data_IF_380652278462
#
_entry.id   IF_380652278462
#
_cell.length_a   1.000
_cell.length_b   1.000
_cell.length_c   1.000
_cell.angle_alpha   90.00
_cell.angle_beta   90.00
_cell.angle_gamma   90.00
#
_symmetry.space_group_name_H-M   'P 1'
#
loop_
_entity.id
_entity.type
_entity.pdbx_description
1 polymer ?
#
# COMPACT_ATOMS: atom_id res chain seq x y z
N UNK A 1 -2.67 -80.41 0.47
CA UNK A 1 -3.58 -79.99 -0.83
C UNK A 1 -4.53 -80.22 -0.16
N UNK A 2 -5.58 -79.02 -0.78
CA UNK A 2 -7.14 -79.51 -0.27
C UNK A 2 -7.60 -80.64 -1.24
N UNK A 3 -8.48 -81.54 -0.36
CA UNK A 3 -9.21 -82.87 -0.98
C UNK A 3 -10.40 -82.36 -1.06
N UNK A 4 -11.24 -82.57 -2.39
CA UNK A 4 -12.80 -82.49 -2.07
C UNK A 4 -13.22 -83.79 -2.80
N UNK A 5 -14.82 -83.91 -2.37
CA UNK A 5 -15.61 -84.78 -3.05
C UNK A 5 -16.22 -84.86 -4.23
N UNK A 6 -16.62 -85.86 -5.06
CA UNK A 6 -16.92 -85.56 -6.36
C UNK A 6 -18.05 -84.47 -6.83
N UNK A 7 -18.77 -84.36 -5.28
CA UNK A 7 -20.21 -82.99 -5.65
C UNK A 7 -19.45 -81.89 -5.58
N UNK A 8 -18.72 -81.26 -4.90
CA UNK A 8 -18.19 -79.94 -4.72
C UNK A 8 -16.96 -79.98 -5.87
N UNK A 9 -16.29 -81.28 -6.05
CA UNK A 9 -15.61 -81.00 -7.62
C UNK A 9 -16.33 -80.64 -8.78
N UNK A 10 -17.75 -81.07 -8.87
CA UNK A 10 -18.34 -80.57 -9.53
C UNK A 10 -18.93 -79.24 -9.83
N UNK A 11 -18.99 -78.29 -8.91
CA UNK A 11 -19.44 -76.81 -8.21
C UNK A 11 -18.12 -76.25 -8.45
N UNK A 12 -16.75 -76.81 -8.10
CA UNK A 12 -15.85 -76.03 -8.23
C UNK A 12 -15.27 -75.66 -9.66
N UNK A 13 -15.74 -76.90 -10.77
CA UNK A 13 -15.24 -76.94 -11.99
C UNK A 13 -16.18 -76.10 -13.01
N UNK A 14 -17.69 -76.29 -12.24
CA UNK A 14 -19.08 -76.57 -13.55
C UNK A 14 -19.46 -77.63 -14.14
N UNK A 15 -19.04 -78.45 -13.80
CA UNK A 15 -19.06 -79.49 -14.74
C UNK A 15 -19.90 -80.66 -13.49
N UNK A 16 -20.85 -81.26 -14.15
CA UNK A 16 -22.13 -82.12 -13.38
C UNK A 16 -21.14 -83.42 -12.45
N UNK A 17 -21.40 -83.44 -11.52
CA UNK A 17 -20.98 -84.84 -10.51
C UNK A 17 -20.86 -86.27 -11.42
N UNK A 18 -21.57 -86.67 -12.54
CA UNK A 18 -21.39 -87.70 -13.00
C UNK A 18 -20.19 -87.56 -14.38
N UNK A 19 -19.57 -86.41 -14.78
CA UNK A 19 -18.60 -85.81 -15.64
C UNK A 19 -17.56 -85.85 -15.08
N UNK A 20 -17.54 -86.01 -13.78
CA UNK A 20 -15.94 -85.80 -12.70
C UNK A 20 -16.16 -87.15 -12.38
N UNK A 21 -17.10 -88.37 -11.99
CA UNK A 21 -16.81 -89.33 -11.82
C UNK A 21 -16.37 -90.52 -12.87
N UNK A 22 -16.58 -90.06 -14.26
CA UNK A 22 -16.16 -90.28 -15.16
C UNK A 22 -15.39 -89.98 -15.67
N UNK A 23 -14.73 -89.09 -15.50
CA UNK A 23 -12.99 -88.79 -15.50
C UNK A 23 -12.28 -89.52 -14.48
N UNK A 24 -12.73 -89.51 -12.98
CA UNK A 24 -12.21 -90.47 -12.48
C UNK A 24 -12.26 -92.34 -13.14
N UNK A 25 -13.12 -92.39 -13.31
CA UNK A 25 -13.15 -93.82 -14.60
C UNK A 25 -12.51 -94.20 -15.46
N UNK A 26 -11.88 -93.21 -16.24
CA UNK A 26 -11.39 -92.85 -17.26
C UNK A 26 -9.60 -92.86 -16.96
N UNK A 27 -9.43 -92.63 -16.00
CA UNK A 27 -7.65 -91.88 -15.75
C UNK A 27 -7.72 -90.62 -15.46
N UNK A 28 -8.73 -89.87 -16.30
CA UNK A 28 -8.39 -88.27 -16.40
C UNK A 28 -8.17 -87.22 -15.08
N UNK A 29 -8.78 -87.76 -14.17
CA UNK A 29 -8.93 -86.98 -12.84
C UNK A 29 -8.26 -88.31 -11.46
N UNK A 30 -6.90 -88.14 -11.42
CA UNK A 30 -6.18 -88.86 -9.58
C UNK A 30 -6.84 -88.30 -9.08
N UNK A 31 -7.20 -89.71 -7.86
CA UNK A 31 -8.30 -89.61 -6.56
C UNK A 31 -7.04 -90.92 -5.70
N UNK A 32 -7.72 -90.40 -4.73
CA UNK A 32 -7.35 -90.70 -3.29
C UNK A 32 -8.35 -91.68 -2.57
N UNK A 33 -8.43 -91.97 -1.90
CA UNK A 33 -9.50 -92.87 -0.80
C UNK A 33 -8.90 -92.59 0.18
N UNK A 34 -10.43 -91.81 0.86
CA UNK A 34 -10.16 -90.75 2.03
C UNK A 34 -10.22 -92.26 3.18
N UNK A 35 -10.16 -91.52 4.75
CA UNK A 35 -9.92 -92.99 6.14
C UNK A 35 -11.70 -93.45 5.83
N UNK A 36 -12.16 -93.35 5.48
CA UNK A 36 -13.67 -93.54 5.24
C UNK A 36 -13.67 -94.27 3.89
N UNK A 37 -13.06 -94.75 2.72
CA UNK A 37 -13.21 -95.17 1.61
C UNK A 37 -13.70 -94.58 0.79
N UNK A 38 -13.82 -92.91 0.95
CA UNK A 38 -14.39 -92.45 -0.17
C UNK A 38 -13.60 -91.67 -1.19
N UNK A 39 -14.15 -91.44 -2.32
CA UNK A 39 -13.09 -90.79 -3.08
C UNK A 39 -13.22 -89.31 -3.52
N UNK A 40 -11.69 -89.03 -2.95
CA UNK A 40 -11.72 -87.89 -2.67
C UNK A 40 -10.42 -87.20 -3.85
N UNK A 41 -10.51 -85.82 -4.33
CA UNK A 41 -10.28 -85.47 -5.53
C UNK A 41 -8.77 -84.18 -5.03
N UNK A 42 -7.61 -84.06 -5.55
CA UNK A 42 -6.83 -82.74 -5.31
C UNK A 42 -7.56 -81.88 -5.71
N UNK A 43 -7.51 -80.18 -5.50
CA UNK A 43 -7.64 -79.31 -6.15
C UNK A 43 -7.31 -78.85 -7.47
N UNK A 44 -5.51 -79.34 -6.85
CA UNK A 44 -5.02 -78.91 -8.07
C UNK A 44 -4.90 -80.27 -9.26
N UNK A 45 -5.52 -80.89 -9.02
CA UNK A 45 -5.93 -82.20 -10.23
C UNK A 45 -7.38 -81.55 -10.56
N UNK A 46 -7.89 -80.88 -10.27
CA UNK A 46 -9.23 -80.45 -10.59
C UNK A 46 -8.90 -79.45 -11.83
N UNK A 47 -8.06 -78.66 -11.34
CA UNK A 47 -7.65 -77.02 -12.21
C UNK A 47 -6.82 -77.88 -13.07
N UNK A 48 -6.12 -78.55 -13.35
CA UNK A 48 -5.12 -78.87 -14.01
C UNK A 48 -6.40 -79.54 -15.31
N UNK A 49 -7.39 -80.44 -14.90
CA UNK A 49 -8.00 -81.42 -15.58
C UNK A 49 -9.55 -80.76 -16.51
N UNK A 50 -10.04 -79.46 -15.73
CA UNK A 50 -10.72 -79.07 -16.04
C UNK A 50 -11.28 -77.41 -16.05
N UNK A 51 -9.96 -76.89 -15.13
CA UNK A 51 -9.76 -75.64 -14.67
C UNK A 51 -10.93 -75.51 -13.99
N UNK A 52 -10.57 -74.14 -12.68
CA UNK A 52 -11.22 -73.38 -11.82
C UNK A 52 -12.57 -73.16 -12.12
N UNK A 53 -14.18 -72.81 -12.19
CA UNK A 53 -15.08 -71.90 -12.13
C UNK A 53 -14.68 -70.15 -11.46
N UNK A 54 -14.55 -69.10 -12.00
CA UNK A 54 -14.23 -68.24 -11.14
C UNK A 54 -15.22 -68.04 -9.91
N UNK A 55 -14.69 -67.98 -8.74
CA UNK A 55 -15.68 -67.06 -7.90
C UNK A 55 -16.98 -66.16 -8.14
N UNK A 56 -18.13 -66.02 -8.87
CA UNK A 56 -18.37 -64.72 -9.17
C UNK A 56 -19.47 -63.60 -7.49
N UNK A 57 -19.52 -64.47 -6.71
CA UNK A 57 -19.38 -64.11 -5.66
C UNK A 57 -18.48 -63.09 -4.59
N UNK A 58 -17.19 -63.59 -4.69
CA UNK A 58 -16.10 -62.53 -4.48
C UNK A 58 -15.85 -61.47 -5.07
N UNK A 59 -16.27 -61.28 -6.68
CA UNK A 59 -15.89 -60.04 -7.10
C UNK A 59 -16.89 -59.09 -7.27
N UNK A 60 -18.38 -59.49 -6.75
CA UNK A 60 -19.84 -58.82 -6.49
C UNK A 60 -19.30 -58.18 -5.51
N UNK A 61 -18.93 -59.09 -4.47
CA UNK A 61 -18.47 -58.44 -2.54
C UNK A 61 -17.56 -57.05 -2.91
N UNK A 62 -16.76 -57.50 -3.49
CA UNK A 62 -15.26 -56.12 -4.01
C UNK A 62 -15.77 -54.95 -4.69
N UNK A 63 -16.48 -55.59 -5.42
CA UNK A 63 -17.07 -54.30 -6.30
C UNK A 63 -17.97 -53.61 -5.42
N UNK A 64 -18.99 -53.97 -4.26
CA UNK A 64 -19.45 -53.33 -3.78
C UNK A 64 -18.73 -52.03 -2.52
N UNK A 65 -18.03 -52.77 -1.81
CA UNK A 65 -17.04 -52.54 -0.81
C UNK A 65 -16.35 -51.49 -1.40
N UNK A 66 -15.76 -51.49 -3.05
CA UNK A 66 -15.07 -49.92 -3.27
C UNK A 66 -16.11 -49.22 -3.81
N UNK A 67 -16.97 -49.42 -4.24
CA UNK A 67 -18.54 -48.66 -4.42
C UNK A 67 -18.33 -47.72 -3.53
N UNK A 68 -18.69 -48.20 -1.93
CA UNK A 68 -18.77 -47.56 -0.78
C UNK A 68 -17.52 -46.86 0.21
N UNK A 69 -16.54 -47.30 -0.96
CA UNK A 69 -15.67 -46.89 -0.28
C UNK A 69 -14.85 -45.45 -1.04
N UNK A 70 -15.47 -45.50 -2.35
CA UNK A 70 -15.43 -44.47 -3.24
C UNK A 70 -16.48 -43.20 -2.71
N UNK A 71 -17.58 -43.38 -2.48
CA UNK A 71 -18.77 -42.60 -2.09
C UNK A 71 -18.07 -42.06 -0.65
N UNK A 72 -17.62 -42.80 0.12
CA UNK A 72 -17.09 -42.36 1.44
C UNK A 72 -16.02 -41.37 0.97
N UNK A 73 -14.70 -41.47 0.02
CA UNK A 73 -13.80 -40.92 -0.72
C UNK A 73 -14.43 -39.36 -0.91
N UNK A 74 -15.42 -39.53 -2.00
CA UNK A 74 -16.40 -38.34 -2.06
C UNK A 74 -17.04 -37.45 -1.06
N UNK A 75 -17.49 -38.10 0.07
CA UNK A 75 -18.25 -36.98 1.21
C UNK A 75 -17.21 -36.49 1.58
N UNK A 76 -16.33 -37.43 2.16
CA UNK A 76 -15.13 -36.47 2.78
C UNK A 76 -14.44 -35.12 2.21
N UNK A 77 -14.75 -35.51 0.42
CA UNK A 77 -13.91 -34.51 -0.32
C UNK A 77 -14.97 -32.98 -0.31
N UNK A 78 -15.91 -33.55 -0.47
CA UNK A 78 -16.60 -32.66 -0.65
C UNK A 78 -17.33 -31.79 1.16
N UNK A 79 -17.04 -32.24 1.88
CA UNK A 79 -17.08 -31.86 3.48
C UNK A 79 -15.36 -30.66 3.61
N UNK A 80 -14.60 -30.95 3.29
CA UNK A 80 -13.48 -30.37 3.26
C UNK A 80 -13.36 -29.19 1.93
N UNK A 81 -13.99 -29.58 0.91
CA UNK A 81 -14.25 -28.44 0.03
C UNK A 81 -15.42 -26.83 0.71
N UNK A 82 -15.93 -27.92 1.41
CA UNK A 82 -17.60 -26.95 2.24
C UNK A 82 -16.69 -26.48 2.79
N UNK A 83 -15.66 -26.58 3.87
CA UNK A 83 -14.91 -26.21 4.88
C UNK A 83 -14.08 -25.57 4.79
N UNK A 84 -13.67 -25.37 3.39
CA UNK A 84 -13.04 -24.15 2.94
C UNK A 84 -13.48 -23.07 2.12
N UNK A 85 -14.24 -23.54 1.17
CA UNK A 85 -15.49 -22.05 0.59
C UNK A 85 -15.85 -21.33 2.28
N UNK A 86 -16.33 -21.88 3.26
CA UNK A 86 -17.29 -21.46 4.63
C UNK A 86 -15.46 -20.28 5.09
N UNK A 87 -14.67 -20.95 5.16
CA UNK A 87 -12.87 -20.18 5.51
C UNK A 87 -12.74 -19.49 4.53
N UNK A 88 -12.87 -19.32 3.19
CA UNK A 88 -12.96 -18.15 2.45
C UNK A 88 -13.58 -17.42 2.37
N UNK A 89 -15.01 -17.16 2.26
CA UNK A 89 -16.13 -16.43 2.57
C UNK A 89 -15.57 -15.88 3.93
N UNK A 90 -15.33 -16.68 4.84
CA UNK A 90 -14.70 -15.54 6.09
C UNK A 90 -14.00 -14.52 5.98
N UNK A 91 -12.95 -15.14 5.72
CA UNK A 91 -11.73 -14.14 4.50
C UNK A 91 -12.10 -13.00 4.04
N UNK A 92 -12.86 -13.40 3.22
CA UNK A 92 -13.47 -12.70 2.50
C UNK A 92 -14.67 -11.55 3.31
N UNK A 93 -15.15 -11.98 4.13
CA UNK A 93 -15.63 -10.76 5.07
C UNK A 93 -14.96 -9.74 6.26
N UNK A 94 -14.49 -10.22 6.53
CA UNK A 94 -13.09 -10.18 7.15
C UNK A 94 -12.48 -9.18 6.70
N UNK A 95 -11.88 -9.10 5.34
CA UNK A 95 -11.20 -8.26 4.30
C UNK A 95 -11.98 -6.78 3.44
N UNK A 96 -12.99 -7.61 3.55
CA UNK A 96 -14.48 -6.76 3.04
C UNK A 96 -14.17 -5.74 4.49
N UNK A 97 -14.33 -5.79 5.28
CA UNK A 97 -14.68 -4.88 7.01
C UNK A 97 -13.05 -4.21 7.05
N UNK A 98 -12.35 -4.67 6.82
CA UNK A 98 -10.92 -3.81 6.86
C UNK A 98 -10.84 -2.96 5.90
N UNK A 99 -11.12 -3.28 4.53
CA UNK A 99 -11.12 -2.12 3.13
C UNK A 99 -12.40 -0.96 3.78
N UNK A 100 -13.29 -0.99 4.33
CA UNK A 100 -14.41 -0.13 4.94
C UNK A 100 -13.94 0.51 6.00
N UNK A 101 -13.19 -0.20 7.13
CA UNK A 101 -12.55 0.61 7.93
C UNK A 101 -11.63 1.38 7.75
N UNK A 102 -10.50 1.38 6.70
CA UNK A 102 -9.77 2.00 5.65
C UNK A 102 -9.82 3.01 5.24
N UNK A 103 -11.23 2.80 4.37
CA UNK A 103 -11.61 4.26 2.94
C UNK A 103 -12.04 5.02 4.11
N UNK A 104 -13.32 4.82 5.36
CA UNK A 104 -13.39 5.35 6.66
C UNK A 104 -12.46 6.44 7.18
N UNK A 105 -11.17 6.15 7.67
CA UNK A 105 -10.20 6.37 7.82
C UNK A 105 -9.27 7.28 6.77
N UNK A 106 -9.32 6.87 5.58
CA UNK A 106 -9.11 7.65 4.60
C UNK A 106 -9.52 9.07 4.26
N UNK A 107 -11.12 9.07 4.53
CA UNK A 107 -11.87 9.99 4.68
C UNK A 107 -12.10 11.35 5.36
N UNK A 108 -11.77 10.57 6.93
CA UNK A 108 -11.16 11.62 7.99
C UNK A 108 -10.37 11.86 7.64
N UNK A 109 -9.19 11.41 7.50
CA UNK A 109 -7.76 12.11 6.82
C UNK A 109 -7.87 12.95 5.72
N UNK A 110 -8.24 12.79 4.75
CA UNK A 110 -8.99 14.16 3.85
C UNK A 110 -9.46 15.15 4.58
N UNK A 111 -10.49 14.77 5.38
CA UNK A 111 -11.42 16.15 6.00
C UNK A 111 -10.30 16.57 6.52
N UNK A 112 -9.82 16.15 7.75
CA UNK A 112 -8.41 16.82 8.36
C UNK A 112 -7.51 17.52 7.80
N UNK A 113 -7.17 16.75 6.64
CA UNK A 113 -5.81 17.92 5.70
C UNK A 113 -6.63 18.81 5.00
N UNK A 114 -7.85 19.05 4.76
CA UNK A 114 -8.62 19.77 4.21
C UNK A 114 -8.65 20.90 4.94
N UNK A 115 -9.12 20.88 5.94
CA UNK A 115 -9.61 21.85 7.49
C UNK A 115 -7.75 22.37 8.10
N UNK A 116 -7.08 21.25 7.70
CA UNK A 116 -5.61 22.23 8.53
C UNK A 116 -4.59 22.96 7.05
N UNK A 117 -5.36 22.80 5.61
CA UNK A 117 -5.01 23.68 4.75
C UNK A 117 -5.95 24.79 4.83
N UNK A 118 -7.24 24.70 4.91
CA UNK A 118 -8.55 25.97 5.29
C UNK A 118 -7.72 27.10 6.22
N UNK A 119 -7.63 26.01 7.52
CA UNK A 119 -7.12 27.35 8.77
C UNK A 119 -5.52 27.51 8.48
N UNK A 120 -4.43 26.91 7.61
CA UNK A 120 -3.32 27.67 6.99
C UNK A 120 -3.45 28.63 6.49
N UNK A 121 -4.51 28.45 5.17
CA UNK A 121 -4.67 29.50 4.30
C UNK A 121 -5.46 30.85 5.23
N UNK A 122 -6.22 30.76 6.30
CA UNK A 122 -7.08 31.78 6.63
C UNK A 122 -6.10 32.54 7.61
N UNK A 123 -4.83 31.75 8.09
CA UNK A 123 -4.13 32.16 8.83
C UNK A 123 -2.73 33.11 8.16
N UNK A 124 -3.14 32.72 7.26
CA UNK A 124 -1.68 33.62 6.12
C UNK A 124 -2.62 34.44 5.68
N UNK A 125 -3.79 34.76 5.12
CA UNK A 125 -3.74 35.92 4.63
C UNK A 125 -4.54 36.58 5.70
N UNK A 126 -4.52 36.57 6.92
CA UNK A 126 -4.72 37.35 7.98
C UNK A 126 -3.78 37.95 8.58
N UNK A 127 -2.42 37.07 8.40
CA UNK A 127 -1.09 37.63 8.67
C UNK A 127 -0.31 38.40 7.54
N UNK A 128 -0.96 38.58 6.04
CA UNK A 128 -0.55 39.72 5.02
C UNK A 128 -1.16 40.64 5.18
N UNK A 129 -2.69 40.16 5.37
CA UNK A 129 -3.87 41.90 5.81
C UNK A 129 -2.97 42.76 7.01
N UNK A 130 -2.31 42.27 8.19
CA UNK A 130 -2.03 42.59 9.30
C UNK A 130 -0.63 43.39 8.82
N UNK A 131 0.28 42.83 8.31
CA UNK A 131 1.24 43.22 7.67
C UNK A 131 0.80 44.67 6.80
N UNK A 132 -0.18 44.14 5.94
CA UNK A 132 -0.44 45.68 5.06
C UNK A 132 -0.83 46.79 5.72
N UNK A 133 -1.56 46.74 7.14
CA UNK A 133 -1.81 47.63 8.19
C UNK A 133 -0.67 48.08 8.53
N UNK A 134 0.11 47.49 8.68
CA UNK A 134 1.72 47.87 9.46
C UNK A 134 2.21 48.56 8.28
N UNK A 135 2.43 48.28 6.99
CA UNK A 135 2.71 49.20 5.96
C UNK A 135 2.00 50.65 5.91
N UNK A 136 1.16 50.55 6.07
CA UNK A 136 0.28 51.66 6.01
C UNK A 136 -0.02 52.73 7.48
N UNK A 137 0.12 52.16 8.11
CA UNK A 137 1.00 52.65 9.13
C UNK A 137 1.70 53.50 9.34
N UNK A 138 3.08 53.03 8.93
CA UNK A 138 4.18 53.45 8.68
C UNK A 138 4.28 54.24 7.34
N UNK A 139 3.82 54.29 6.17
CA UNK A 139 3.48 55.48 5.38
C UNK A 139 2.49 56.62 5.87
N UNK A 140 1.58 56.46 6.69
CA UNK A 140 0.80 57.74 7.27
C UNK A 140 1.65 57.59 7.97
N UNK A 141 2.38 57.57 8.63
CA UNK A 141 3.45 58.03 9.64
C UNK A 141 4.30 58.86 9.53
N UNK A 142 5.19 58.76 7.98
CA UNK A 142 6.49 58.60 7.08
C UNK A 142 5.60 60.22 6.70
N UNK A 143 4.51 60.24 5.78
CA UNK A 143 4.09 61.49 5.25
C UNK A 143 3.06 62.09 6.36
N UNK A 144 3.16 62.48 7.46
CA UNK A 144 2.87 62.76 8.86
C UNK A 144 4.24 64.28 8.86
N UNK A 145 5.35 62.82 9.12
CA UNK A 145 6.69 63.43 9.26
C UNK A 145 6.91 64.19 8.38
N UNK A 146 6.87 64.21 6.93
CA UNK A 146 7.18 64.81 6.19
C UNK A 146 6.64 65.97 5.91
N UNK A 147 5.06 66.08 6.49
CA UNK A 147 4.44 67.40 6.28
C UNK A 147 4.96 68.31 7.44
N UNK A 148 5.14 67.44 8.94
CA UNK A 148 5.76 68.09 9.73
C UNK A 148 6.90 69.21 9.46
N UNK A 149 8.16 68.47 8.38
CA UNK A 149 9.85 68.78 8.24
C UNK A 149 8.72 69.99 6.74
N UNK A 150 8.08 69.99 6.24
CA UNK A 150 8.18 71.28 5.52
C UNK A 150 7.22 71.95 5.93
N UNK A 151 6.80 71.98 6.90
CA UNK A 151 5.70 73.36 7.25
C UNK A 151 7.04 73.48 8.22
N UNK A 152 7.98 72.90 9.31
CA UNK A 152 9.01 73.65 10.13
C UNK A 152 9.74 74.23 9.11
N UNK A 153 10.29 74.19 7.44
CA UNK A 153 11.02 74.53 6.90
C UNK A 153 10.65 75.78 6.59
N UNK A 154 9.35 75.47 5.81
CA UNK A 154 8.21 77.02 5.53
C UNK A 154 8.23 78.15 6.82
N UNK A 155 8.04 77.63 7.83
CA UNK A 155 8.07 78.91 9.17
C UNK A 155 9.42 79.43 9.11
N UNK A 156 10.61 78.49 9.15
CA UNK A 156 11.96 79.07 8.93
C UNK A 156 12.51 79.91 8.08
N UNK A 157 11.97 79.30 6.88
CA UNK A 157 12.10 80.39 5.53
C UNK A 157 11.42 81.86 5.73
N UNK A 158 9.95 81.65 6.48
CA UNK A 158 8.98 83.00 6.51
C UNK A 158 10.07 83.71 7.56
N UNK A 159 10.33 83.72 8.81
CA UNK A 159 11.18 84.31 9.73
C UNK A 159 12.57 84.72 9.12
N UNK A 160 12.92 83.86 8.26
CA UNK A 160 14.08 84.07 7.55
C UNK A 160 14.08 85.29 6.36
N UNK A 161 13.03 85.46 5.78
CA UNK A 161 12.53 86.47 4.83
C UNK A 161 12.05 88.11 6.12
N UNK A 162 11.70 87.80 6.75
CA UNK A 162 11.48 88.66 7.83
C UNK A 162 12.39 89.45 8.67
N UNK A 163 13.26 88.71 8.99
CA UNK A 163 14.84 89.32 9.05
C UNK A 163 15.83 89.79 7.80
N UNK A 164 15.04 89.73 6.24
CA UNK A 164 15.95 90.06 5.17
C UNK A 164 15.40 91.29 4.62
N UNK A 165 13.86 91.50 5.26
CA UNK A 165 13.28 92.86 5.32
C UNK A 165 13.06 93.80 6.33
N UNK A 166 13.48 93.61 7.22
CA UNK A 166 13.18 94.62 8.30
C UNK A 166 14.80 95.53 7.86
N UNK A 167 14.47 96.79 8.89
CA UNK A 167 15.00 98.09 8.33
C UNK A 167 16.68 97.69 9.39
N UNK A 168 17.08 97.03 9.75
CA UNK A 168 18.18 96.88 9.79
C UNK A 168 19.23 95.65 9.07
N UNK A 169 18.61 95.20 8.49
CA UNK A 169 18.87 94.01 7.67
C UNK A 169 19.95 94.32 6.74
N UNK A 170 19.74 95.30 5.93
CA UNK A 170 20.40 95.92 4.72
C UNK A 170 21.86 96.63 4.87
N UNK A 171 22.19 96.78 6.14
CA UNK A 171 22.98 97.01 6.62
C UNK A 171 24.12 95.72 6.80
N UNK A 172 23.73 94.86 7.38
CA UNK A 172 24.41 93.60 7.47
C UNK A 172 24.89 92.56 6.06
N UNK A 173 24.43 92.40 5.35
CA UNK A 173 24.54 91.74 4.12
C UNK A 173 25.96 92.48 3.30
N UNK A 174 25.80 94.01 3.22
CA UNK A 174 27.30 94.56 2.55
C UNK A 174 28.70 94.36 3.75
N UNK A 175 28.74 93.96 4.76
CA UNK A 175 29.77 94.03 5.67
C UNK A 175 30.31 92.26 5.57
N UNK A 176 29.71 91.10 5.37
CA UNK A 176 29.45 89.72 5.15
C UNK A 176 30.04 89.71 3.85
N UNK A 177 29.51 89.98 2.75
CA UNK A 177 29.72 90.05 1.08
C UNK A 177 31.27 90.25 0.96
N UNK A 178 31.10 91.76 1.72
CA UNK A 178 32.94 92.01 1.68
C UNK A 178 34.31 91.36 1.94
N UNK A 179 33.79 90.92 3.32
CA UNK A 179 34.78 90.09 4.44
C UNK A 179 34.62 88.21 3.69
N UNK A 180 33.87 87.83 2.62
CA UNK A 180 33.85 86.71 1.96
C UNK A 180 34.60 87.30 0.69
N UNK A 181 34.88 88.15 0.26
CA UNK A 181 35.61 88.65 -1.21
C UNK A 181 36.70 88.55 -1.09
N UNK A 182 37.28 89.20 0.06
CA UNK A 182 38.65 89.62 1.00
C UNK A 182 39.07 88.37 1.25
N UNK A 183 38.05 87.31 1.29
CA UNK A 183 39.15 85.98 1.97
C UNK A 183 39.34 85.12 0.84
N UNK A 184 38.90 85.53 -0.55
CA UNK A 184 38.88 84.86 -1.41
C UNK A 184 40.12 85.30 -2.46
N UNK A 185 40.38 86.60 -2.11
CA UNK A 185 41.29 87.38 -2.67
C UNK A 185 42.47 87.13 -2.08
N UNK A 186 42.48 86.64 -0.87
CA UNK A 186 43.86 86.05 -0.20
C UNK A 186 44.44 85.23 0.20
N UNK A 187 43.79 83.90 -0.58
CA UNK A 187 43.65 82.83 -0.87
C UNK A 187 44.10 82.41 -2.77
N UNK A 188 43.81 83.19 -3.42
CA UNK A 188 44.60 83.75 -4.75
C UNK A 188 45.46 83.68 -4.82
N UNK A 189 45.99 85.03 -3.70
CA UNK A 189 47.27 85.59 -3.72
C UNK A 189 48.33 84.69 -3.03
N UNK A 190 48.13 83.98 -2.11
CA UNK A 190 48.95 83.71 -1.53
C UNK A 190 49.42 81.95 -2.60
N UNK A 191 48.57 81.61 -3.97
CA UNK A 191 48.59 80.35 -4.59
C UNK A 191 50.02 80.98 -5.51
N UNK A 192 49.54 82.39 -6.33
CA UNK A 192 50.56 83.16 -6.98
C UNK A 192 51.74 83.35 -6.58
N UNK A 193 52.29 83.44 -5.15
CA UNK A 193 53.00 83.81 -4.52
C UNK A 193 54.30 82.28 -4.13
N UNK A 194 53.48 81.20 -4.26
CA UNK A 194 54.43 80.02 -3.93
C UNK A 194 54.47 79.27 -5.15
N UNK A 195 54.30 79.46 -6.58
CA UNK A 195 55.35 79.32 -7.68
C UNK A 195 56.18 79.54 -8.27
N UNK A 196 55.92 81.15 -7.46
CA UNK A 196 57.84 81.87 -8.61
C UNK A 196 59.05 81.67 -7.66
N UNK A 197 58.88 80.44 -6.27
CA UNK A 197 60.18 80.19 -6.05
C UNK A 197 60.85 79.36 -6.15
N UNK A 198 60.46 78.45 -7.17
CA UNK A 198 60.89 76.85 -7.85
C UNK A 198 61.37 77.38 -9.43
N UNK A 199 61.61 78.63 -9.36
CA UNK A 199 62.72 78.75 -10.67
C UNK A 199 63.66 79.91 -10.44
N UNK A 200 64.70 79.54 -9.59
CA UNK A 200 65.80 80.37 -9.57
C UNK A 200 66.80 79.28 -8.94
#
# INVERSE_FOLDING_TARGET
MAKVGAQRAGELTGKSKSTIQRAMKTGKLSYDLDANGRKVIDVSELDRAFGLLPQEGERQERQSVEAELEKAAHMLETERMRMQIKMLEEQLSVAREQIEDLKEQREQWQKQAQQVLLTSQYSQKQAEELKEELKERERRALLRRQKEMERRAQLQNAGNENRRTGPMARQREAEKSFRVRDLWSKIRGQAASAEAQKTA
#
